data_IF_129550684941
#
_entry.id   IF_129550684941
#
_cell.length_a   1.000
_cell.length_b   1.000
_cell.length_c   1.000
_cell.angle_alpha   90.00
_cell.angle_beta   90.00
_cell.angle_gamma   90.00
#
_symmetry.space_group_name_H-M   'P 1'
#
loop_
_entity.id
_entity.type
_entity.pdbx_description
1 polymer ?
#
# COMPACT_ATOMS: atom_id res chain seq x y z
N UNK A 1 -14.71 22.85 -17.38
CA UNK A 1 -16.15 23.20 -16.97
C UNK A 1 -17.04 22.38 -17.06
N UNK A 2 -17.52 21.55 -16.40
CA UNK A 2 -19.13 20.44 -16.81
C UNK A 2 -20.42 21.41 -17.21
N UNK A 3 -20.57 21.44 -18.00
CA UNK A 3 -22.02 22.33 -18.28
C UNK A 3 -23.40 21.49 -17.48
N UNK A 4 -24.05 22.47 -16.62
CA UNK A 4 -25.46 21.28 -16.11
C UNK A 4 -26.33 20.87 -17.07
N UNK A 5 -26.66 19.77 -16.15
CA UNK A 5 -27.58 18.53 -17.23
C UNK A 5 -28.55 18.63 -16.74
N UNK A 6 -29.72 19.11 -17.41
CA UNK A 6 -31.27 19.09 -16.63
C UNK A 6 -31.57 17.76 -17.37
N UNK A 7 -31.88 17.03 -16.55
CA UNK A 7 -33.13 15.76 -17.66
C UNK A 7 -34.28 15.96 -16.92
N UNK A 8 -35.18 16.16 -18.30
CA UNK A 8 -36.50 16.16 -18.09
C UNK A 8 -37.09 14.83 -18.50
N UNK A 9 -38.66 14.50 -17.88
CA UNK A 9 -39.18 13.65 -18.66
C UNK A 9 -40.96 14.10 -18.50
N UNK A 10 -41.63 13.58 -19.94
CA UNK A 10 -43.24 13.80 -19.49
C UNK A 10 -43.39 12.73 -20.19
N UNK A 11 -44.59 12.27 -19.78
CA UNK A 11 -45.61 11.42 -20.64
C UNK A 11 -46.50 12.33 -21.29
N UNK A 12 -46.57 11.58 -22.74
CA UNK A 12 -47.78 12.36 -24.19
C UNK A 12 -47.78 11.26 -24.82
N UNK A 13 -49.38 11.96 -24.92
CA UNK A 13 -50.55 10.77 -25.63
C UNK A 13 -51.08 11.68 -26.65
N UNK A 14 -51.51 10.68 -27.94
CA UNK A 14 -52.11 11.41 -28.97
C UNK A 14 -53.44 10.54 -28.98
N UNK A 15 -54.36 11.47 -28.95
CA UNK A 15 -55.78 10.64 -28.76
C UNK A 15 -56.63 9.74 -29.49
N UNK A 16 -55.74 10.04 -30.84
CA UNK A 16 -55.61 9.12 -31.83
C UNK A 16 -55.08 7.79 -31.55
N UNK A 17 -54.59 7.88 -30.89
CA UNK A 17 -52.91 6.57 -30.80
C UNK A 17 -52.08 6.87 -31.66
N UNK A 18 -51.79 7.67 -32.13
CA UNK A 18 -50.41 7.91 -33.19
C UNK A 18 -48.87 7.84 -32.12
N UNK A 19 -48.22 7.91 -32.74
CA UNK A 19 -46.85 8.16 -32.34
C UNK A 19 -46.78 9.46 -31.60
N UNK A 20 -46.57 10.07 -31.09
CA UNK A 20 -45.77 11.35 -30.25
C UNK A 20 -44.44 11.30 -30.36
N UNK A 21 -43.95 12.60 -30.49
CA UNK A 21 -42.00 13.22 -30.29
C UNK A 21 -42.48 14.43 -29.55
N UNK A 22 -41.80 14.59 -28.22
CA UNK A 22 -41.66 15.90 -27.59
C UNK A 22 -41.04 16.65 -28.15
N UNK A 23 -41.83 18.11 -28.23
CA UNK A 23 -40.94 19.58 -28.63
C UNK A 23 -41.25 20.04 -27.26
N UNK A 24 -39.82 20.77 -27.09
CA UNK A 24 -39.19 20.92 -25.77
C UNK A 24 -38.40 22.76 -25.89
N UNK A 25 -38.45 23.57 -25.03
CA UNK A 25 -38.22 24.69 -25.17
C UNK A 25 -37.53 25.27 -23.92
N UNK A 26 -37.11 25.89 -23.99
CA UNK A 26 -36.40 26.39 -22.56
C UNK A 26 -36.27 28.29 -22.68
N UNK A 27 -36.68 28.62 -22.23
CA UNK A 27 -36.56 30.25 -22.29
C UNK A 27 -36.43 31.05 -21.08
N UNK A 28 -35.78 32.40 -21.23
CA UNK A 28 -35.40 32.50 -19.74
C UNK A 28 -37.01 33.39 -19.03
N UNK A 29 -36.93 33.23 -18.07
CA UNK A 29 -37.77 33.57 -17.05
C UNK A 29 -38.76 34.84 -17.26
N UNK A 30 -37.68 35.40 -17.15
CA UNK A 30 -38.07 37.04 -17.39
C UNK A 30 -37.98 37.63 -18.49
N UNK A 31 -37.56 36.98 -19.41
CA UNK A 31 -37.34 37.25 -20.83
C UNK A 31 -38.10 36.02 -22.31
N UNK A 32 -39.27 36.02 -21.80
CA UNK A 32 -39.65 34.74 -22.34
C UNK A 32 -39.74 34.48 -23.70
N UNK A 33 -39.28 35.95 -24.89
CA UNK A 33 -39.26 36.06 -25.86
C UNK A 33 -37.64 35.44 -26.31
N UNK A 34 -36.93 35.59 -25.33
CA UNK A 34 -35.44 34.56 -25.05
C UNK A 34 -35.58 33.43 -25.32
N UNK A 35 -35.48 32.68 -26.28
CA UNK A 35 -35.14 31.28 -26.50
C UNK A 35 -33.81 31.02 -26.37
N UNK A 36 -33.52 29.66 -25.08
CA UNK A 36 -32.48 29.59 -25.05
C UNK A 36 -31.92 28.13 -24.99
N UNK A 37 -32.75 27.19 -25.23
CA UNK A 37 -32.56 26.02 -25.97
C UNK A 37 -33.80 25.27 -26.37
N UNK A 38 -33.66 24.51 -27.75
CA UNK A 38 -34.81 24.04 -27.89
C UNK A 38 -34.51 22.39 -27.98
N UNK A 39 -35.45 21.25 -28.40
CA UNK A 39 -35.46 20.12 -28.82
C UNK A 39 -36.20 19.34 -28.79
N UNK A 40 -36.04 17.91 -28.63
CA UNK A 40 -36.97 16.87 -28.97
C UNK A 40 -36.82 15.57 -28.69
N UNK A 41 -37.50 14.95 -28.98
CA UNK A 41 -37.16 13.43 -28.85
C UNK A 41 -37.52 12.67 -30.29
N UNK A 42 -37.34 11.68 -30.69
CA UNK A 42 -38.01 10.49 -31.66
C UNK A 42 -38.91 10.31 -31.55
N UNK A 43 -40.33 10.08 -32.20
CA UNK A 43 -41.60 9.90 -31.91
C UNK A 43 -41.62 8.46 -31.53
N UNK A 44 -42.63 8.00 -30.08
CA UNK A 44 -42.59 6.91 -29.57
C UNK A 44 -44.23 6.80 -29.09
N UNK A 45 -44.47 5.19 -28.98
CA UNK A 45 -45.89 4.75 -28.79
C UNK A 45 -46.56 5.96 -27.85
N UNK A 46 -48.27 6.46 -28.35
CA UNK A 46 -48.79 7.53 -27.07
C UNK A 46 -48.88 6.89 -25.68
N UNK A 47 -48.58 7.41 -24.79
CA UNK A 47 -48.61 7.29 -23.35
C UNK A 47 -47.40 6.82 -22.75
N UNK A 48 -46.08 6.94 -23.39
CA UNK A 48 -44.92 6.52 -23.11
C UNK A 48 -44.76 7.88 -22.50
N UNK A 49 -43.56 7.81 -21.28
CA UNK A 49 -42.68 8.48 -21.10
C UNK A 49 -41.34 9.27 -21.50
N UNK A 50 -41.28 9.82 -21.97
CA UNK A 50 -40.22 10.59 -22.99
C UNK A 50 -39.30 11.62 -21.92
N UNK A 51 -37.73 11.46 -22.36
CA UNK A 51 -36.97 12.22 -21.58
C UNK A 51 -36.21 12.96 -22.66
N UNK A 52 -35.73 14.58 -21.83
CA UNK A 52 -34.52 14.95 -22.89
C UNK A 52 -33.74 15.69 -21.81
N UNK A 53 -32.51 15.52 -22.14
CA UNK A 53 -31.94 16.24 -21.76
C UNK A 53 -31.22 17.42 -22.26
N UNK A 54 -31.10 18.87 -20.99
CA UNK A 54 -31.13 19.94 -21.80
C UNK A 54 -29.32 20.50 -20.80
N UNK A 55 -28.68 20.83 -21.79
CA UNK A 55 -27.22 21.27 -21.43
C UNK A 55 -27.04 22.86 -21.87
N UNK A 56 -25.76 23.39 -21.20
CA UNK A 56 -24.88 24.77 -21.54
C UNK A 56 -26.03 25.67 -21.24
N UNK A 57 -27.03 25.68 -19.99
CA UNK A 57 -27.56 26.53 -19.91
C UNK A 57 -26.49 27.59 -18.82
N UNK A 58 -26.89 28.72 -19.06
CA UNK A 58 -25.94 29.61 -18.31
C UNK A 58 -26.87 29.71 -16.54
N UNK A 59 -26.63 30.46 -16.14
CA UNK A 59 -26.99 30.99 -14.72
C UNK A 59 -28.15 32.21 -14.80
N UNK A 60 -29.10 31.47 -13.81
CA UNK A 60 -30.59 32.15 -14.42
C UNK A 60 -31.83 31.49 -13.71
N UNK A 61 -32.61 31.88 -13.89
CA UNK A 61 -34.13 31.39 -14.10
C UNK A 61 -34.71 31.62 -15.54
N UNK A 62 -35.25 30.57 -15.64
CA UNK A 62 -35.68 29.70 -16.96
C UNK A 62 -37.68 29.14 -16.64
N UNK A 63 -38.12 29.28 -18.27
CA UNK A 63 -39.44 28.57 -18.28
C UNK A 63 -39.43 27.67 -19.07
N UNK A 64 -39.61 26.23 -18.01
CA UNK A 64 -39.20 25.14 -19.79
C UNK A 64 -40.77 25.15 -20.06
N UNK A 65 -40.78 25.17 -21.47
CA UNK A 65 -42.22 24.47 -22.27
C UNK A 65 -42.21 22.85 -22.68
N UNK A 66 -42.92 22.39 -22.94
CA UNK A 66 -42.82 20.85 -23.52
C UNK A 66 -44.48 20.49 -23.66
N UNK A 67 -44.35 20.00 -25.19
CA UNK A 67 -45.51 19.18 -25.99
C UNK A 67 -45.53 18.13 -26.90
N UNK A 68 -46.68 17.74 -27.18
CA UNK A 68 -46.78 16.21 -27.74
C UNK A 68 -46.08 16.83 -29.53
N UNK A 69 -45.97 16.67 -30.57
CA UNK A 69 -46.15 16.51 -31.75
C UNK A 69 -46.27 15.45 -32.33
N UNK A 70 -47.55 14.88 -33.23
CA UNK A 70 -47.75 13.83 -34.08
C UNK A 70 -46.74 13.98 -35.37
N UNK A 71 -47.33 12.71 -36.02
CA UNK A 71 -46.81 12.15 -37.35
C UNK A 71 -47.32 13.14 -38.32
N UNK A 72 -48.62 14.19 -38.45
CA UNK A 72 -49.18 15.40 -39.09
C UNK A 72 -48.46 16.56 -38.86
N UNK A 73 -47.85 16.18 -37.80
CA UNK A 73 -47.47 17.33 -37.32
C UNK A 73 -48.04 18.62 -36.60
N UNK A 74 -49.34 18.28 -36.15
CA UNK A 74 -50.04 19.23 -35.30
C UNK A 74 -49.19 18.59 -33.90
N UNK A 75 -49.46 19.90 -33.20
CA UNK A 75 -48.69 20.04 -31.77
C UNK A 75 -49.62 20.01 -31.21
N UNK A 76 -49.97 19.23 -29.40
CA UNK A 76 -50.73 19.33 -29.33
C UNK A 76 -50.56 20.51 -27.91
N UNK A 77 -51.59 21.17 -26.55
CA UNK A 77 -51.23 21.70 -25.77
C UNK A 77 -50.11 21.59 -24.65
N UNK A 78 -49.19 22.48 -24.45
CA UNK A 78 -47.93 22.29 -23.58
C UNK A 78 -48.23 22.99 -22.22
N UNK A 79 -47.31 22.05 -21.74
CA UNK A 79 -46.99 21.98 -20.12
C UNK A 79 -45.88 22.60 -19.65
N UNK A 80 -45.71 23.70 -18.68
CA UNK A 80 -44.67 24.41 -18.69
C UNK A 80 -44.09 23.91 -17.07
N UNK A 81 -42.71 24.39 -16.66
CA UNK A 81 -42.39 24.59 -14.87
C UNK A 81 -41.20 25.74 -15.12
N UNK A 82 -41.21 26.14 -14.11
CA UNK A 82 -40.40 26.76 -13.94
C UNK A 82 -38.98 26.41 -12.93
N UNK A 83 -37.73 26.84 -13.31
CA UNK A 83 -36.46 26.32 -12.70
C UNK A 83 -35.32 27.15 -12.74
N UNK A 84 -34.40 27.31 -11.77
CA UNK A 84 -33.26 27.90 -11.90
C UNK A 84 -32.30 27.65 -11.94
N UNK A 85 -31.15 27.89 -12.78
CA UNK A 85 -29.37 27.70 -12.28
C UNK A 85 -28.94 28.22 -12.19
N UNK A 86 -27.98 27.77 -10.61
CA UNK A 86 -27.28 28.71 -10.19
C UNK A 86 -25.77 28.12 -9.96
N UNK A 87 -24.73 28.77 -9.64
CA UNK A 87 -24.01 28.51 -10.31
C UNK A 87 -22.92 27.95 -8.55
N UNK A 88 -22.50 26.50 -8.96
CA UNK A 88 -22.02 25.71 -7.79
C UNK A 88 -21.20 26.31 -6.43
N UNK A 89 -21.87 26.93 -5.73
CA UNK A 89 -21.68 27.35 -3.95
C UNK A 89 -20.42 26.92 -3.17
N UNK A 90 -20.50 25.14 -3.70
CA UNK A 90 -19.01 24.46 -2.97
C UNK A 90 -18.63 23.82 -4.46
N UNK A 91 -17.38 23.95 -4.16
CA UNK A 91 -16.26 22.90 -4.85
C UNK A 91 -15.98 21.50 -3.93
N UNK A 92 -15.32 20.67 -5.11
CA UNK A 92 -15.38 19.35 -4.85
C UNK A 92 -13.83 19.74 -4.01
N UNK A 93 -13.82 19.03 -2.26
CA UNK A 93 -12.34 19.41 -1.60
C UNK A 93 -11.10 18.95 -2.65
N UNK A 94 -9.95 20.04 -2.09
CA UNK A 94 -8.82 18.81 -2.56
C UNK A 94 -8.04 18.33 -1.32
N UNK A 95 -7.29 17.52 -0.94
CA UNK A 95 -6.61 16.90 0.15
C UNK A 95 -5.06 16.89 -0.46
N UNK A 96 -4.60 17.75 0.15
CA UNK A 96 -2.56 17.38 0.16
C UNK A 96 -2.16 16.84 1.56
N UNK A 97 -0.97 16.11 1.03
CA UNK A 97 -0.37 15.41 2.39
C UNK A 97 0.42 16.54 2.78
N UNK A 98 0.76 16.75 4.22
CA UNK A 98 1.43 17.75 4.93
C UNK A 98 2.83 17.07 4.86
N UNK A 99 4.11 17.93 4.25
CA UNK A 99 5.22 17.67 4.92
C UNK A 99 5.82 17.82 5.87
N UNK A 100 6.65 17.23 6.22
CA UNK A 100 7.91 17.26 7.71
C UNK A 100 6.91 16.14 8.77
N UNK A 101 5.88 15.56 7.96
CA UNK A 101 5.45 14.65 9.19
C UNK A 101 6.11 12.66 8.82
N UNK A 102 6.50 12.05 9.49
CA UNK A 102 7.06 10.94 9.52
C UNK A 102 6.47 9.62 8.46
N UNK A 103 4.88 10.11 8.38
CA UNK A 103 4.15 9.51 7.53
C UNK A 103 3.98 10.55 6.16
N UNK A 104 4.17 10.82 5.11
CA UNK A 104 4.30 11.53 3.77
C UNK A 104 3.22 10.89 3.12
N UNK A 105 2.01 10.85 3.16
CA UNK A 105 1.11 10.27 1.92
C UNK A 105 0.41 11.31 0.87
N UNK A 106 1.26 11.22 -0.03
CA UNK A 106 0.28 11.96 -1.37
C UNK A 106 -0.83 10.61 -1.94
N UNK A 107 -1.38 11.48 -2.71
CA UNK A 107 -2.37 10.45 -3.44
C UNK A 107 -2.28 9.58 -4.60
N UNK A 108 -2.28 8.26 -4.14
CA UNK A 108 -1.82 7.29 -4.46
C UNK A 108 -0.48 6.67 -4.28
N UNK A 109 -0.04 6.87 -3.24
CA UNK A 109 1.69 6.93 -2.74
C UNK A 109 1.65 5.23 -1.88
N UNK A 110 2.73 5.00 -1.73
CA UNK A 110 2.95 3.32 -1.11
C UNK A 110 3.56 3.98 -0.06
N UNK A 111 3.85 3.26 1.47
CA UNK A 111 4.77 3.86 2.26
C UNK A 111 4.79 2.23 2.92
N UNK A 112 6.00 2.16 3.39
CA UNK A 112 6.43 0.56 3.59
C UNK A 112 6.26 0.27 4.96
N UNK A 113 5.60 0.72 6.30
CA UNK A 113 5.46 0.20 7.30
C UNK A 113 3.84 1.19 7.84
N UNK A 114 3.10 0.28 8.57
CA UNK A 114 2.09 1.60 9.53
C UNK A 114 2.89 1.63 10.58
N UNK A 115 2.13 2.18 11.61
CA UNK A 115 2.29 3.44 12.95
C UNK A 115 3.07 4.60 12.25
N UNK A 116 3.15 5.43 11.27
CA UNK A 116 3.57 6.35 10.73
C UNK A 116 2.83 7.26 10.82
N UNK A 117 3.12 8.35 11.53
CA UNK A 117 1.76 9.23 11.81
C UNK A 117 1.89 10.64 10.68
N UNK A 118 1.28 10.98 10.28
CA UNK A 118 0.67 11.72 8.92
C UNK A 118 -0.38 12.50 9.02
N UNK A 119 -0.34 14.19 8.68
CA UNK A 119 -1.38 15.17 8.21
C UNK A 119 -1.55 15.28 7.01
N UNK A 120 -3.02 15.84 6.55
CA UNK A 120 -3.56 16.18 5.51
C UNK A 120 -4.56 17.41 5.79
N UNK A 121 -4.20 18.25 4.44
CA UNK A 121 -4.72 19.74 4.52
C UNK A 121 -5.76 19.29 3.24
N UNK A 122 -7.20 19.94 4.59
CA UNK A 122 -8.02 19.88 3.31
C UNK A 122 -8.60 21.35 2.71
N UNK A 123 -8.78 21.40 1.64
CA UNK A 123 -8.51 22.90 1.04
C UNK A 123 -10.04 22.96 -0.79
N UNK A 124 -9.55 24.45 -1.40
CA UNK A 124 -10.70 23.84 -2.11
C UNK A 124 -11.97 23.80 -2.54
N UNK A 125 -12.96 24.02 -1.00
CA UNK A 125 -14.31 23.74 -1.08
C UNK A 125 -15.13 24.74 -1.15
N UNK A 126 -14.80 25.99 -1.81
CA UNK A 126 -15.33 26.83 -2.71
C UNK A 126 -15.68 27.87 -1.40
N UNK A 127 -15.99 29.31 -1.62
CA UNK A 127 -16.10 30.40 -0.57
C UNK A 127 -16.72 30.75 0.48
N UNK A 128 -17.84 29.59 0.48
CA UNK A 128 -19.13 29.26 1.18
C UNK A 128 -18.21 28.30 2.53
N UNK A 129 -17.92 27.56 2.16
CA UNK A 129 -17.01 26.29 2.79
C UNK A 129 -16.88 27.26 4.16
N UNK A 130 -17.25 26.03 5.75
CA UNK A 130 -17.28 26.17 6.52
C UNK A 130 -16.86 24.99 6.97
N UNK A 131 -16.73 23.92 6.70
CA UNK A 131 -16.66 22.74 7.58
C UNK A 131 -16.12 21.98 6.26
N UNK A 132 -14.97 20.99 6.41
CA UNK A 132 -15.21 19.87 6.04
C UNK A 132 -15.57 18.56 6.59
N UNK A 133 -16.29 17.43 6.08
CA UNK A 133 -16.44 16.21 7.01
C UNK A 133 -15.80 15.14 5.94
N UNK A 134 -15.41 14.16 6.66
CA UNK A 134 -14.28 13.03 6.51
C UNK A 134 -14.56 12.13 7.11
N UNK A 135 -14.08 11.10 6.16
CA UNK A 135 -14.45 9.44 6.87
C UNK A 135 -13.19 8.79 6.06
N UNK A 136 -12.43 8.08 7.06
CA UNK A 136 -11.53 6.82 6.68
C UNK A 136 -12.35 5.11 5.89
N UNK A 137 -12.30 4.85 4.70
CA UNK A 137 -12.66 3.67 4.29
C UNK A 137 -13.84 3.57 4.63
N UNK A 138 -14.41 4.42 4.64
CA UNK A 138 -16.15 4.38 5.06
C UNK A 138 -16.74 5.57 3.84
N UNK A 139 -18.18 5.75 3.28
CA UNK A 139 -18.73 6.50 2.87
C UNK A 139 -19.32 7.20 4.02
N UNK A 140 -19.87 7.00 4.86
CA UNK A 140 -20.57 7.50 6.04
C UNK A 140 -19.38 8.75 6.69
N UNK A 141 -20.08 10.09 6.53
CA UNK A 141 -18.91 11.18 7.18
C UNK A 141 -19.24 11.46 8.65
N UNK A 142 -18.53 10.69 9.53
CA UNK A 142 -18.74 10.84 11.13
C UNK A 142 -17.90 11.46 11.42
N UNK A 143 -16.96 12.29 10.85
CA UNK A 143 -15.71 13.20 11.51
C UNK A 143 -15.79 14.52 10.75
N UNK A 144 -15.18 15.73 10.95
CA UNK A 144 -14.92 17.18 10.32
C UNK A 144 -14.06 18.30 11.06
N UNK A 145 -13.49 18.90 10.49
CA UNK A 145 -13.08 20.08 10.73
C UNK A 145 -13.34 21.36 10.43
N UNK A 146 -12.85 22.21 11.16
CA UNK A 146 -13.42 23.74 10.44
C UNK A 146 -12.79 24.40 9.48
N UNK A 147 -13.19 24.86 8.11
CA UNK A 147 -12.12 25.52 6.83
C UNK A 147 -11.86 26.17 7.55
N UNK A 148 -11.49 27.10 8.69
CA UNK A 148 -10.65 27.91 9.07
C UNK A 148 -9.03 27.00 9.35
N UNK A 149 -9.08 25.73 9.94
CA UNK A 149 -7.95 24.91 10.58
C UNK A 149 -8.43 23.44 9.76
N UNK A 150 -8.00 23.57 8.54
CA UNK A 150 -9.03 22.07 7.89
C UNK A 150 -7.22 21.12 7.73
N UNK A 151 -6.89 20.70 9.30
CA UNK A 151 -5.80 19.73 9.04
C UNK A 151 -6.63 18.80 9.72
N UNK A 152 -6.31 17.63 8.54
CA UNK A 152 -6.86 16.16 9.65
C UNK A 152 -5.47 15.77 10.19
N UNK A 153 -5.46 14.86 10.88
CA UNK A 153 -4.22 13.58 11.55
C UNK A 153 -4.61 12.19 11.17
N UNK A 154 -3.80 11.65 10.60
CA UNK A 154 -3.87 9.91 10.42
C UNK A 154 -2.99 9.25 10.95
N UNK A 155 -2.79 7.67 11.34
CA UNK A 155 -1.67 6.89 12.01
C UNK A 155 -1.88 5.63 11.63
N UNK A 156 -2.20 5.21 9.70
CA UNK A 156 -2.35 3.85 9.57
C UNK A 156 -1.90 2.94 10.74
N UNK A 157 -2.68 1.78 10.95
CA UNK A 157 -2.68 0.74 12.31
C UNK A 157 -2.29 -0.54 11.26
N UNK A 158 -2.75 -0.36 10.06
CA UNK A 158 -2.90 -1.85 9.40
C UNK A 158 -1.90 -1.48 7.95
N UNK A 159 -1.25 -2.51 7.66
CA UNK A 159 -1.20 -2.77 5.89
C UNK A 159 -2.79 -2.77 5.22
N UNK A 160 -1.91 -2.15 3.93
CA UNK A 160 -3.27 -2.33 2.94
C UNK A 160 -3.50 -1.07 2.39
N UNK A 161 -4.71 -0.75 1.45
CA UNK A 161 -5.29 0.21 0.90
C UNK A 161 -6.09 1.29 2.29
N UNK A 162 -5.76 2.36 2.21
CA UNK A 162 -6.17 3.71 3.00
C UNK A 162 -7.01 4.81 2.20
N UNK A 163 -7.90 5.12 2.67
CA UNK A 163 -8.85 5.96 1.72
C UNK A 163 -9.25 7.02 2.38
N UNK A 164 -9.34 8.01 2.58
CA UNK A 164 -9.70 9.54 3.50
C UNK A 164 -10.90 9.92 2.16
N UNK A 165 -11.72 10.22 2.37
CA UNK A 165 -13.20 10.87 1.70
C UNK A 165 -13.62 11.85 2.42
N UNK A 166 -13.34 13.02 1.77
CA UNK A 166 -13.72 14.21 1.99
C UNK A 166 -14.74 15.00 1.22
N UNK A 167 -15.54 16.13 1.98
CA UNK A 167 -16.59 16.60 1.27
C UNK A 167 -16.77 18.02 1.95
N UNK A 168 -17.00 19.17 1.35
CA UNK A 168 -16.76 20.32 1.65
C UNK A 168 -18.78 20.49 2.19
N UNK A 169 -18.85 21.43 3.69
CA UNK A 169 -20.21 21.71 4.19
C UNK A 169 -20.22 23.41 4.28
N UNK A 170 -21.42 23.93 3.60
CA UNK A 170 -21.90 25.48 3.58
C UNK A 170 -22.64 25.54 4.99
N UNK A 171 -22.10 26.68 5.94
CA UNK A 171 -23.56 27.44 6.92
C UNK A 171 -24.75 27.00 6.35
N UNK A 172 -25.39 26.91 5.95
CA UNK A 172 -27.27 25.81 5.67
C UNK A 172 -26.86 24.74 5.31
N UNK A 173 -26.26 23.88 6.07
CA UNK A 173 -25.96 22.30 5.44
C UNK A 173 -25.40 21.68 3.75
N UNK A 174 -25.77 22.90 2.45
CA UNK A 174 -25.25 22.36 1.67
C UNK A 174 -24.01 21.66 1.62
N UNK A 175 -23.94 20.36 0.96
CA UNK A 175 -22.85 19.49 0.65
C UNK A 175 -22.38 19.39 -0.78
N UNK A 176 -20.50 19.78 -0.91
CA UNK A 176 -20.17 19.16 -2.06
C UNK A 176 -20.20 17.80 -2.63
N UNK A 177 -19.70 17.76 -3.51
CA UNK A 177 -19.05 16.59 -4.30
C UNK A 177 -18.10 16.08 -2.91
N UNK A 178 -18.11 14.68 -2.98
CA UNK A 178 -16.78 13.83 -2.42
C UNK A 178 -15.76 13.87 -3.28
N UNK A 179 -14.32 13.87 -2.49
CA UNK A 179 -13.01 13.95 -2.93
C UNK A 179 -12.86 12.37 -2.42
N UNK A 180 -11.80 11.84 -2.96
CA UNK A 180 -11.08 10.88 -2.66
C UNK A 180 -9.66 10.96 -2.91
N UNK A 181 -8.97 10.33 -1.60
CA UNK A 181 -7.40 10.39 -1.27
C UNK A 181 -7.24 9.21 -1.02
N UNK A 182 -6.25 8.56 -1.70
CA UNK A 182 -5.80 7.24 -1.69
C UNK A 182 -4.66 6.84 -1.31
N UNK A 183 -3.91 5.72 -0.43
CA UNK A 183 -2.58 5.80 -0.37
C UNK A 183 -2.63 3.83 0.26
N UNK A 184 -1.37 3.49 -0.51
CA UNK A 184 -1.11 2.28 0.48
C UNK A 184 0.36 1.94 1.60
N UNK A 185 0.05 1.09 2.18
CA UNK A 185 0.56 1.07 3.63
C UNK A 185 1.03 -0.29 3.51
N UNK A 186 2.60 -0.80 3.22
CA UNK A 186 3.14 -2.11 3.57
C UNK A 186 3.60 -2.57 4.78
N UNK A 187 3.57 -3.86 4.94
CA UNK A 187 3.87 -4.32 5.96
C UNK A 187 4.86 -4.40 6.93
N UNK A 188 5.64 -3.11 6.77
CA UNK A 188 7.08 -2.95 7.21
C UNK A 188 8.04 -3.98 6.94
N UNK A 189 7.83 -4.46 6.07
CA UNK A 189 8.85 -6.01 5.52
C UNK A 189 9.55 -6.21 4.19
N UNK A 190 10.46 -5.68 4.35
CA UNK A 190 11.82 -5.81 3.22
C UNK A 190 11.96 -7.99 2.90
N UNK A 191 11.47 -8.38 2.15
CA UNK A 191 11.65 -9.35 1.24
C UNK A 191 12.80 -9.17 -0.18
N UNK A 192 13.86 -10.03 -0.13
CA UNK A 192 14.93 -10.73 -0.97
C UNK A 192 15.06 -12.09 -1.42
N UNK A 193 13.78 -12.40 -3.07
CA UNK A 193 14.05 -13.52 -2.62
C UNK A 193 15.38 -14.09 -3.63
N UNK A 194 15.70 -12.82 -4.50
CA UNK A 194 16.88 -13.56 -5.11
C UNK A 194 16.69 -14.26 -6.96
N UNK A 195 15.82 -14.59 -6.90
CA UNK A 195 15.22 -14.99 -8.43
C UNK A 195 15.49 -14.30 -9.64
N UNK A 196 15.70 -12.99 -9.61
CA UNK A 196 16.15 -12.12 -10.53
C UNK A 196 17.64 -12.40 -11.21
N UNK A 197 17.82 -13.27 -12.62
CA UNK A 197 19.38 -13.66 -13.10
C UNK A 197 19.80 -12.83 -13.89
N UNK A 198 19.45 -11.31 -13.72
CA UNK A 198 19.64 -10.31 -15.01
C UNK A 198 20.24 -8.93 -14.15
N UNK A 199 19.56 -8.86 -12.84
CA UNK A 199 20.22 -7.31 -12.00
C UNK A 199 21.16 -7.40 -11.27
N UNK A 200 22.42 -6.30 -11.47
CA UNK A 200 23.21 -6.49 -10.28
C UNK A 200 22.56 -5.99 -9.35
N UNK A 201 21.31 -4.91 -9.48
CA UNK A 201 20.19 -4.43 -8.62
C UNK A 201 19.43 -5.17 -8.34
N UNK A 202 18.90 -6.02 -7.03
CA UNK A 202 18.21 -6.71 -7.24
C UNK A 202 17.03 -6.29 -6.39
N UNK A 203 15.58 -6.33 -7.06
CA UNK A 203 14.30 -5.45 -6.25
C UNK A 203 13.81 -6.08 -4.87
N UNK A 204 13.51 -5.43 -4.10
CA UNK A 204 12.74 -5.62 -3.20
C UNK A 204 11.47 -5.62 -3.12
N UNK A 205 10.54 -6.63 -2.25
CA UNK A 205 9.52 -6.25 -1.96
C UNK A 205 9.74 -5.48 -0.44
N UNK A 206 9.29 -4.10 -0.67
CA UNK A 206 8.86 -3.35 0.53
C UNK A 206 9.80 -2.19 1.12
N UNK A 207 10.93 -2.85 0.34
CA UNK A 207 12.09 -2.03 1.00
C UNK A 207 13.18 -1.41 0.03
N UNK A 208 14.73 -0.80 0.18
CA UNK A 208 15.74 -0.44 -0.49
C UNK A 208 15.93 -1.14 -1.72
N UNK A 209 16.18 -1.43 -2.70
CA UNK A 209 16.98 -2.18 -3.76
C UNK A 209 17.87 -2.79 -2.85
N UNK A 210 19.32 -3.74 -3.33
CA UNK A 210 20.16 -4.85 -2.80
C UNK A 210 21.07 -4.65 -3.84
N UNK A 211 22.18 -4.31 -4.00
CA UNK A 211 23.21 -4.55 -4.90
C UNK A 211 24.31 -5.37 -4.86
N UNK A 212 24.30 -6.56 -6.07
CA UNK A 212 25.53 -7.90 -5.31
C UNK A 212 26.72 -7.10 -6.19
N UNK A 213 27.55 -8.00 -5.47
CA UNK A 213 29.15 -7.76 -5.99
C UNK A 213 29.19 -8.51 -7.73
N UNK A 214 29.95 -8.20 -8.89
CA UNK A 214 30.16 -9.22 -9.49
C UNK A 214 30.48 -10.69 -9.76
N UNK A 215 31.07 -10.86 -9.19
CA UNK A 215 31.76 -12.13 -8.58
C UNK A 215 30.86 -13.32 -7.58
N UNK A 216 29.66 -12.89 -6.99
CA UNK A 216 28.09 -13.79 -7.21
C UNK A 216 27.89 -14.35 -8.14
N UNK A 217 27.63 -15.87 -8.06
CA UNK A 217 26.72 -16.35 -8.90
C UNK A 217 25.27 -16.71 -7.98
N UNK A 218 24.37 -16.86 -8.89
CA UNK A 218 23.26 -17.49 -8.89
C UNK A 218 22.74 -19.21 -9.03
N UNK A 219 22.86 -20.03 -8.03
CA UNK A 219 22.48 -21.51 -7.87
C UNK A 219 21.04 -21.50 -7.65
N UNK A 220 20.37 -22.97 -7.96
CA UNK A 220 19.46 -23.20 -7.44
C UNK A 220 19.02 -23.13 -6.16
N UNK A 221 17.95 -22.38 -6.36
CA UNK A 221 17.31 -22.68 -4.42
C UNK A 221 16.83 -23.48 -4.36
N UNK A 222 15.98 -23.33 -2.73
CA UNK A 222 15.45 -24.95 -2.13
C UNK A 222 14.48 -25.21 -2.70
N UNK A 223 13.30 -25.02 -3.51
CA UNK A 223 12.61 -25.14 -4.18
C UNK A 223 13.05 -25.46 -5.50
N UNK A 224 13.70 -25.01 -6.14
CA UNK A 224 14.11 -25.53 -8.01
C UNK A 224 14.92 -26.67 -7.25
N UNK A 225 15.66 -27.30 -6.17
CA UNK A 225 16.59 -28.43 -5.86
C UNK A 225 15.30 -29.61 -5.46
N UNK A 226 13.92 -29.06 -4.84
CA UNK A 226 13.16 -30.17 -4.35
C UNK A 226 12.15 -30.50 -6.11
N UNK A 227 12.07 -30.17 -6.93
CA UNK A 227 11.39 -29.80 -8.17
C UNK A 227 9.93 -28.97 -7.66
N UNK A 228 9.73 -28.12 -6.77
CA UNK A 228 8.63 -27.40 -6.81
C UNK A 228 8.52 -26.36 -7.11
N UNK A 229 9.48 -24.95 -7.67
CA UNK A 229 9.65 -23.87 -7.98
C UNK A 229 11.03 -23.67 -9.40
N UNK A 230 10.75 -23.88 -10.24
CA UNK A 230 11.99 -24.36 -11.18
C UNK A 230 12.93 -22.64 -11.21
N UNK A 231 12.41 -21.86 -11.00
CA UNK A 231 13.09 -20.39 -11.25
C UNK A 231 13.26 -20.23 -9.91
N UNK A 232 13.37 -20.90 -8.73
CA UNK A 232 13.59 -20.46 -7.13
C UNK A 232 15.21 -20.27 -7.42
N UNK A 233 15.82 -19.61 -7.11
CA UNK A 233 17.79 -19.26 -7.26
C UNK A 233 17.68 -18.63 -5.84
N UNK A 234 19.04 -18.91 -5.79
CA UNK A 234 20.16 -18.32 -4.16
C UNK A 234 21.45 -17.77 -4.75
N UNK A 235 21.32 -16.56 -3.90
CA UNK A 235 23.06 -16.58 -3.86
C UNK A 235 23.99 -17.03 -3.48
N UNK A 236 25.05 -17.41 -4.20
CA UNK A 236 26.43 -18.03 -3.60
C UNK A 236 27.62 -17.29 -4.04
N UNK A 237 28.35 -17.64 -2.43
CA UNK A 237 29.14 -16.63 -2.37
C UNK A 237 30.19 -17.58 -1.66
N UNK A 238 31.24 -18.02 -2.76
CA UNK A 238 32.61 -18.28 -2.63
C UNK A 238 33.68 -17.93 -3.37
N UNK A 239 33.64 -16.55 -3.50
CA UNK A 239 35.02 -15.62 -3.40
C UNK A 239 35.15 -14.95 -2.51
N UNK A 240 36.45 -14.41 -2.02
CA UNK A 240 36.37 -13.73 -1.12
C UNK A 240 35.77 -11.83 -0.90
N UNK A 241 35.08 -11.51 -2.22
CA UNK A 241 34.68 -10.09 -2.52
C UNK A 241 32.89 -10.27 -2.41
N UNK A 242 32.86 -11.61 -2.16
CA UNK A 242 31.31 -11.78 -2.43
C UNK A 242 30.30 -10.98 -1.69
N UNK A 243 29.48 -10.02 -1.75
CA UNK A 243 28.71 -9.49 -0.79
C UNK A 243 27.45 -8.80 -1.42
N UNK A 244 26.54 -8.59 -1.24
CA UNK A 244 25.19 -8.43 -1.35
C UNK A 244 24.81 -7.05 -0.30
N UNK A 245 24.65 -5.78 -0.75
CA UNK A 245 24.77 -4.42 0.43
C UNK A 245 23.40 -3.82 -0.34
N UNK A 246 22.78 -3.25 0.88
CA UNK A 246 21.62 -1.85 0.57
C UNK A 246 22.40 -1.06 0.67
N UNK A 247 21.91 0.24 -0.18
CA UNK A 247 22.01 1.42 0.04
C UNK A 247 20.96 2.17 1.11
N UNK A 248 20.44 1.56 1.97
CA UNK A 248 19.31 2.20 3.06
C UNK A 248 19.14 1.44 3.77
N UNK A 249 18.68 1.51 4.52
CA UNK A 249 17.91 0.09 5.94
C UNK A 249 17.03 -0.31 5.61
N UNK A 250 16.80 -1.33 5.75
CA UNK A 250 15.91 -2.07 5.09
C UNK A 250 14.83 -2.09 6.71
N UNK A 251 15.04 -1.63 7.30
CA UNK A 251 13.97 -1.41 8.56
C UNK A 251 14.07 0.12 9.28
N UNK A 252 12.91 0.59 9.68
CA UNK A 252 12.79 2.20 9.60
C UNK A 252 11.95 2.43 11.23
N UNK A 253 12.18 3.09 12.06
CA UNK A 253 11.27 3.42 13.40
C UNK A 253 10.82 1.72 14.15
N UNK A 254 11.42 0.80 14.11
CA UNK A 254 11.37 -0.60 14.84
C UNK A 254 12.16 -0.66 15.90
N UNK A 255 11.03 -0.62 17.40
CA UNK A 255 11.94 -1.14 18.36
C UNK A 255 12.33 -2.79 18.14
N UNK A 256 11.15 -3.75 18.29
CA UNK A 256 11.43 -5.61 18.17
C UNK A 256 11.69 -5.41 16.31
N UNK A 257 12.28 -6.80 15.87
CA UNK A 257 11.92 -6.74 14.64
C UNK A 257 12.77 -8.40 14.41
N UNK A 258 12.87 -9.00 13.35
CA UNK A 258 12.91 -10.04 12.83
C UNK A 258 14.12 -9.88 11.74
N UNK A 259 15.32 -10.71 11.58
CA UNK A 259 16.01 -11.02 10.31
C UNK A 259 16.07 -12.67 10.16
N UNK A 260 15.26 -13.00 9.20
CA UNK A 260 15.33 -14.52 8.49
C UNK A 260 15.95 -14.53 7.34
N UNK A 261 16.25 -15.99 7.01
CA UNK A 261 16.91 -16.63 5.69
C UNK A 261 17.03 -17.71 5.44
N UNK A 262 16.92 -18.46 4.34
CA UNK A 262 17.24 -19.35 4.09
C UNK A 262 18.95 -19.73 3.45
N UNK A 263 19.55 -20.58 4.61
CA UNK A 263 20.96 -20.59 4.07
C UNK A 263 21.48 -22.08 4.23
N UNK A 264 22.30 -22.21 3.33
CA UNK A 264 23.13 -23.45 2.68
C UNK A 264 24.67 -23.19 3.45
N UNK A 265 25.52 -23.97 4.22
CA UNK A 265 26.87 -23.68 4.43
C UNK A 265 27.16 -24.60 3.26
N UNK A 266 28.59 -24.14 2.91
CA UNK A 266 29.10 -24.93 2.24
C UNK A 266 30.05 -26.21 2.88
N UNK A 267 30.55 -26.97 1.71
CA UNK A 267 31.61 -27.85 2.76
C UNK A 267 33.19 -27.34 2.69
N UNK A 268 33.55 -27.95 3.89
CA UNK A 268 35.06 -26.74 4.27
C UNK A 268 34.63 -25.64 4.94
N UNK A 269 33.31 -24.97 5.10
CA UNK A 269 33.06 -23.42 5.29
C UNK A 269 34.12 -23.65 6.82
N UNK A 270 34.22 -22.02 6.90
CA UNK A 270 35.09 -22.14 8.47
C UNK A 270 34.10 -22.35 9.71
N UNK A 271 34.78 -22.32 11.01
CA UNK A 271 33.96 -22.93 11.84
C UNK A 271 33.00 -22.28 12.64
N UNK A 272 33.10 -20.58 12.38
CA UNK A 272 32.09 -19.19 11.88
C UNK A 272 31.54 -18.86 11.19
N UNK A 273 30.57 -17.98 10.67
CA UNK A 273 30.58 -17.30 9.33
C UNK A 273 29.16 -16.26 10.00
N UNK A 274 28.94 -15.34 8.82
CA UNK A 274 28.10 -14.13 9.19
C UNK A 274 27.28 -14.21 7.91
N UNK A 275 25.91 -15.09 7.75
CA UNK A 275 25.42 -14.88 6.47
C UNK A 275 24.65 -13.55 5.94
N UNK A 276 23.67 -12.86 6.71
CA UNK A 276 23.10 -11.67 7.03
C UNK A 276 23.60 -10.54 8.18
N UNK A 277 23.65 -9.26 7.91
CA UNK A 277 24.15 -8.28 8.96
C UNK A 277 23.38 -7.25 8.55
N UNK A 278 22.63 -6.98 9.44
CA UNK A 278 21.96 -5.22 9.65
C UNK A 278 23.52 -4.44 10.10
N UNK A 279 23.90 -3.93 9.91
CA UNK A 279 25.32 -2.99 10.85
C UNK A 279 25.05 -1.50 10.33
N UNK A 280 24.77 -0.85 11.73
CA UNK A 280 24.26 0.05 11.97
C UNK A 280 25.61 0.87 13.03
N UNK A 281 25.46 2.26 13.15
CA UNK A 281 26.69 2.94 13.57
C UNK A 281 26.98 2.82 15.41
N UNK A 282 25.32 2.36 15.77
CA UNK A 282 25.46 2.28 17.73
C UNK A 282 25.86 0.77 17.49
N UNK A 283 25.23 0.02 16.77
CA UNK A 283 24.92 -1.37 17.03
C UNK A 283 24.07 -2.51 16.29
N UNK A 284 23.83 -3.17 15.99
CA UNK A 284 23.46 -3.88 14.85
C UNK A 284 23.28 -5.84 15.30
N UNK A 285 22.50 -6.22 14.29
CA UNK A 285 22.76 -7.70 14.53
C UNK A 285 23.00 -8.52 13.26
N UNK A 286 23.55 -9.76 13.16
CA UNK A 286 24.05 -10.91 12.60
C UNK A 286 23.74 -12.43 12.81
N UNK A 287 23.37 -12.76 11.77
CA UNK A 287 22.52 -14.11 11.49
C UNK A 287 23.38 -14.78 10.79
N UNK A 288 23.82 -16.19 11.23
CA UNK A 288 24.93 -16.69 10.63
C UNK A 288 25.05 -18.39 11.30
N UNK A 289 26.45 -18.57 11.36
CA UNK A 289 26.66 -19.69 12.43
C UNK A 289 28.01 -19.48 13.06
N UNK A 290 27.75 -20.28 15.02
CA UNK A 290 29.24 -19.75 15.35
C UNK A 290 29.67 -21.50 16.16
N UNK A 291 30.51 -21.46 16.92
CA UNK A 291 30.76 -22.63 17.11
C UNK A 291 29.66 -22.96 18.36
N UNK A 292 29.03 -24.49 18.54
CA UNK A 292 27.86 -24.93 19.46
C UNK A 292 28.65 -24.55 20.80
N UNK A 293 27.22 -24.29 21.87
CA UNK A 293 28.17 -24.44 23.56
C UNK A 293 28.27 -25.61 23.60
N UNK A 294 27.97 -26.48 23.11
CA UNK A 294 28.97 -28.05 23.61
C UNK A 294 30.73 -28.18 23.57
N UNK A 295 30.74 -27.35 22.35
CA UNK A 295 32.24 -26.95 21.90
C UNK A 295 32.34 -27.91 20.13
N UNK A 296 31.13 -28.56 20.15
CA UNK A 296 31.61 -30.26 18.89
C UNK A 296 30.53 -29.35 17.91
N UNK A 297 31.31 -29.09 16.57
CA UNK A 297 31.01 -28.44 15.38
C UNK A 297 29.99 -27.13 15.66
N UNK A 298 29.33 -26.62 14.42
CA UNK A 298 28.53 -24.95 14.61
C UNK A 298 27.31 -25.35 14.56
N UNK A 299 26.66 -24.56 15.37
CA UNK A 299 25.00 -24.05 15.54
C UNK A 299 24.66 -22.66 14.70
N UNK A 300 23.76 -22.73 14.01
CA UNK A 300 23.30 -21.42 13.92
C UNK A 300 23.21 -20.74 15.10
N UNK A 301 23.11 -19.25 14.35
CA UNK A 301 23.37 -17.89 15.76
C UNK A 301 22.47 -16.79 15.18
N UNK A 302 22.58 -16.27 15.75
CA UNK A 302 21.92 -14.58 15.87
C UNK A 302 22.46 -13.98 17.19
N UNK A 303 23.39 -13.02 16.93
CA UNK A 303 24.28 -11.95 17.35
C UNK A 303 23.72 -10.87 17.41
N UNK A 304 23.83 -10.42 18.17
CA UNK A 304 23.57 -8.91 18.72
C UNK A 304 25.11 -8.27 18.78
N UNK A 305 25.57 -6.96 18.38
CA UNK A 305 26.41 -6.38 18.31
C UNK A 305 26.59 -4.73 18.92
N UNK A 306 27.60 -4.36 19.28
CA UNK A 306 27.36 -3.09 20.19
C UNK A 306 27.95 -3.45 21.52
N UNK A 307 28.36 -2.66 22.45
CA UNK A 307 28.83 -2.69 23.60
C UNK A 307 28.27 -3.97 24.52
N UNK A 308 27.00 -4.48 24.36
CA UNK A 308 26.65 -5.39 25.41
C UNK A 308 26.09 -6.66 23.84
N UNK A 309 26.79 -6.75 23.03
CA UNK A 309 26.89 -7.73 22.57
C UNK A 309 26.37 -8.84 22.68
N UNK A 310 25.33 -9.83 22.25
CA UNK A 310 24.66 -10.86 22.67
C UNK A 310 25.03 -12.25 21.72
N UNK A 311 24.59 -13.28 22.35
CA UNK A 311 25.19 -14.56 21.33
C UNK A 311 23.47 -15.73 21.85
N UNK A 312 22.84 -15.83 20.50
CA UNK A 312 21.99 -17.28 20.73
C UNK A 312 21.99 -18.26 19.95
N UNK A 313 22.27 -19.18 20.49
CA UNK A 313 22.30 -20.24 19.43
C UNK A 313 21.13 -21.34 19.45
N UNK A 314 21.05 -22.00 18.21
CA UNK A 314 20.29 -22.98 18.02
C UNK A 314 20.79 -24.54 18.61
N UNK A 315 19.39 -25.58 19.28
CA UNK A 315 19.80 -26.87 19.54
C UNK A 315 20.55 -27.61 18.07
N UNK A 316 20.42 -27.12 16.52
CA UNK A 316 20.68 -27.39 15.87
C UNK A 316 21.52 -27.49 15.23
N UNK A 317 22.62 -28.43 15.15
CA UNK A 317 24.37 -28.50 14.39
C UNK A 317 23.91 -27.79 13.00
N UNK A 318 24.85 -27.49 12.10
CA UNK A 318 25.29 -26.81 11.03
C UNK A 318 25.32 -28.34 10.58
N UNK A 319 25.02 -28.62 9.34
CA UNK A 319 25.08 -29.74 7.83
C UNK A 319 25.04 -28.78 6.78
N UNK A 320 26.41 -29.02 6.42
CA UNK A 320 26.64 -28.56 5.21
C UNK A 320 26.18 -29.19 4.20
N UNK A 321 25.75 -27.97 3.18
CA UNK A 321 25.31 -28.87 2.19
C UNK A 321 23.63 -28.86 1.91
N UNK A 322 22.87 -28.88 3.32
CA UNK A 322 21.83 -28.49 3.65
C UNK A 322 20.96 -27.47 3.62
N UNK A 323 20.24 -27.04 2.94
CA UNK A 323 18.99 -26.11 3.45
C UNK A 323 18.29 -25.63 5.09
N UNK A 324 18.66 -24.82 5.20
CA UNK A 324 18.12 -24.66 6.76
C UNK A 324 17.33 -23.19 6.46
N UNK A 325 16.37 -22.81 7.43
CA UNK A 325 15.60 -21.58 6.98
C UNK A 325 15.56 -21.18 9.13
N UNK A 326 16.53 -19.87 8.81
CA UNK A 326 17.08 -19.66 10.24
C UNK A 326 15.99 -18.07 10.69
N UNK A 327 16.32 -18.35 12.14
CA UNK A 327 15.22 -16.90 12.29
C UNK A 327 15.66 -16.04 13.20
N UNK A 328 16.58 -14.88 13.60
CA UNK A 328 17.01 -14.40 14.64
C UNK A 328 15.87 -13.09 14.89
N UNK A 329 15.24 -13.12 16.11
CA UNK A 329 14.49 -12.56 16.57
C UNK A 329 15.30 -11.72 17.68
N UNK A 330 14.83 -9.90 18.09
CA UNK A 330 14.77 -9.42 19.01
C UNK A 330 13.78 -8.61 18.67
N UNK A 331 13.69 -8.77 21.05
CA UNK A 331 11.92 -8.33 21.20
C UNK A 331 12.62 -7.49 22.25
N UNK A 332 12.10 -6.49 21.83
CA UNK A 332 12.37 -5.05 22.52
C UNK A 332 11.71 -5.18 24.07
N UNK A 333 10.25 -5.44 24.12
CA UNK A 333 9.40 -5.28 25.43
C UNK A 333 10.23 -6.37 26.30
N UNK A 334 10.43 -7.58 25.86
CA UNK A 334 11.37 -8.57 26.88
C UNK A 334 12.33 -8.42 26.98
N UNK A 335 13.50 -7.80 26.13
CA UNK A 335 14.92 -7.41 26.21
C UNK A 335 15.55 -8.79 25.76
N UNK A 336 15.33 -9.69 24.77
CA UNK A 336 15.43 -10.91 24.51
C UNK A 336 15.67 -11.14 23.28
N UNK A 337 17.41 -11.91 22.74
CA UNK A 337 16.66 -12.15 21.20
C UNK A 337 17.16 -13.77 21.25
N UNK A 338 16.72 -14.51 20.50
CA UNK A 338 16.28 -15.92 19.97
C UNK A 338 16.82 -16.01 18.56
N UNK A 339 17.24 -17.15 18.46
CA UNK A 339 17.19 -17.73 17.42
C UNK A 339 16.34 -18.99 17.45
N UNK A 340 15.66 -19.20 15.96
CA UNK A 340 14.90 -20.57 15.78
C UNK A 340 15.30 -21.10 14.44
N UNK A 341 15.63 -22.22 13.98
CA UNK A 341 15.38 -22.93 12.99
C UNK A 341 14.70 -24.26 12.25
N UNK A 342 14.18 -23.73 11.10
CA UNK A 342 13.38 -25.36 10.48
C UNK A 342 14.28 -25.66 9.23
N UNK A 343 13.37 -26.98 8.64
CA UNK A 343 13.64 -26.94 7.07
C UNK A 343 12.37 -27.00 6.62
N UNK A 344 12.41 -27.42 5.34
CA UNK A 344 11.36 -27.40 4.38
C UNK A 344 10.87 -28.62 4.47
N UNK A 345 11.39 -29.88 5.44
CA UNK A 345 11.09 -31.30 5.66
C UNK A 345 10.48 -31.44 7.02
N UNK A 346 10.75 -29.98 7.90
CA UNK A 346 10.56 -30.10 9.38
C UNK A 346 10.23 -28.59 9.47
N UNK A 347 8.84 -28.12 8.89
CA UNK A 347 7.94 -27.17 8.79
C UNK A 347 7.77 -26.39 10.20
N UNK A 348 8.10 -27.17 11.08
CA UNK A 348 8.23 -26.61 12.32
C UNK A 348 9.32 -25.37 13.12
N UNK A 349 8.77 -24.38 13.13
CA UNK A 349 10.11 -23.85 13.89
C UNK A 349 10.86 -24.13 15.25
N UNK A 350 12.25 -24.72 15.09
CA UNK A 350 12.31 -25.21 16.49
C UNK A 350 13.20 -23.93 17.12
N UNK A 351 12.84 -23.73 18.65
CA UNK A 351 13.73 -22.83 19.18
C UNK A 351 15.09 -23.22 19.48
N UNK A 352 15.75 -22.02 19.67
CA UNK A 352 17.05 -22.36 20.31
C UNK A 352 17.40 -21.48 21.61
N UNK A 353 18.59 -21.57 22.34
CA UNK A 353 18.50 -20.36 23.14
C UNK A 353 18.01 -18.98 22.49
N UNK A 354 17.73 -18.30 23.91
CA UNK A 354 16.96 -17.01 24.03
C UNK A 354 18.05 -16.36 25.20
N UNK A 355 18.74 -14.95 24.91
CA UNK A 355 19.44 -14.35 25.25
C UNK A 355 19.21 -13.31 25.88
N UNK A 356 19.34 -12.63 27.65
CA UNK A 356 19.24 -11.61 27.89
C UNK A 356 20.08 -10.50 27.15
N UNK A 357 19.41 -8.77 26.80
CA UNK A 357 20.21 -8.38 25.71
C UNK A 357 19.54 -7.05 26.44
N UNK A 358 20.51 -5.95 26.76
CA UNK A 358 20.64 -4.78 26.10
C UNK A 358 19.24 -4.12 25.53
N UNK A 359 19.35 -2.20 25.22
CA UNK A 359 18.81 -2.02 23.87
C UNK A 359 19.45 -2.57 22.62
N UNK A 360 19.19 -3.27 21.71
CA UNK A 360 19.54 -3.07 20.32
C UNK A 360 18.78 -2.06 19.21
N UNK A 361 19.75 -1.07 18.54
CA UNK A 361 19.13 -0.31 17.39
C UNK A 361 19.70 -0.60 16.52
N UNK A 362 18.80 -0.57 15.27
CA UNK A 362 19.15 -0.96 13.73
C UNK A 362 18.56 0.22 12.86
N UNK A 363 18.45 1.38 13.91
CA UNK A 363 18.24 2.50 13.22
C UNK A 363 19.40 2.95 12.14
N UNK A 364 18.97 3.00 10.61
CA UNK A 364 19.85 3.57 9.87
C UNK A 364 20.73 2.38 9.33
N UNK A 365 20.31 0.87 9.56
CA UNK A 365 21.76 -0.23 9.25
C UNK A 365 21.50 -0.45 7.93
N UNK A 366 22.28 -0.27 7.27
CA UNK A 366 22.42 -1.04 5.98
C UNK A 366 22.52 -2.36 6.46
N UNK A 367 21.54 -2.91 5.48
CA UNK A 367 22.02 -5.01 5.40
C UNK A 367 22.97 -5.19 4.50
N UNK A 368 23.50 -6.42 4.82
CA UNK A 368 24.90 -6.99 4.47
C UNK A 368 24.84 -8.33 4.11
N UNK A 369 24.81 -8.91 3.05
CA UNK A 369 24.12 -10.85 2.89
C UNK A 369 25.80 -11.34 2.46
N UNK A 370 26.33 -12.12 2.74
CA UNK A 370 28.10 -12.61 2.04
C UNK A 370 29.26 -12.53 3.53
N UNK A 371 28.58 -11.68 4.41
CA UNK A 371 29.77 -11.24 5.77
C UNK A 371 29.01 -10.68 6.75
N UNK A 372 30.19 -10.46 8.04
CA UNK A 372 29.78 -9.76 8.80
C UNK A 372 30.71 -9.99 10.06
N UNK A 373 29.86 -9.87 11.31
CA UNK A 373 30.98 -10.30 12.44
C UNK A 373 32.11 -11.12 12.88
N UNK A 374 31.32 -12.38 12.64
CA UNK A 374 32.36 -13.46 11.95
C UNK A 374 32.85 -13.83 11.15
N UNK A 375 33.12 -13.23 10.07
CA UNK A 375 33.75 -12.83 9.01
C UNK A 375 32.68 -13.49 8.22
N UNK A 376 33.34 -13.66 7.09
CA UNK A 376 32.64 -14.01 5.56
C UNK A 376 31.87 -15.37 5.46
N UNK A 377 30.79 -15.14 4.94
CA UNK A 377 30.10 -16.16 4.51
C UNK A 377 30.70 -17.23 3.81
N UNK A 378 30.61 -18.44 3.13
CA UNK A 378 31.18 -19.56 2.48
C UNK A 378 29.70 -20.35 2.40
N UNK A 379 28.92 -20.15 1.14
CA UNK A 379 27.68 -20.83 0.69
C UNK A 379 26.86 -20.27 0.31
N UNK A 380 25.52 -20.79 0.31
CA UNK A 380 24.26 -20.21 -0.38
C UNK A 380 23.66 -19.33 0.31
N UNK A 381 22.78 -18.19 0.36
CA UNK A 381 21.65 -17.65 0.67
C UNK A 381 20.63 -17.35 0.14
N UNK A 382 19.30 -17.78 0.48
CA UNK A 382 18.03 -17.11 -0.44
C UNK A 382 16.81 -16.73 0.55
N UNK A 383 15.78 -15.99 -0.27
CA UNK A 383 15.11 -15.70 0.87
C UNK A 383 15.53 -14.86 2.21
N UNK A 384 16.06 -13.79 2.03
CA UNK A 384 16.11 -13.11 2.69
C UNK A 384 15.19 -12.12 3.51
N UNK A 385 14.55 -12.23 4.86
CA UNK A 385 13.51 -11.01 5.29
C UNK A 385 13.78 -10.31 6.03
N UNK A 386 13.51 -8.90 6.29
CA UNK A 386 13.75 -8.08 7.55
C UNK A 386 12.26 -7.95 7.80
N UNK A 387 11.51 -8.17 9.16
CA UNK A 387 10.45 -7.66 9.51
C UNK A 387 10.62 -6.94 10.78
N UNK A 388 9.79 -6.23 10.99
CA UNK A 388 8.89 -5.14 11.87
C UNK A 388 8.48 -6.20 12.67
N UNK A 389 8.54 -6.30 14.65
CA UNK A 389 8.08 -7.17 15.34
C UNK A 389 8.88 -8.35 15.03
N UNK A 390 8.14 -9.39 16.21
CA UNK A 390 7.78 -10.95 15.80
C UNK A 390 7.22 -11.83 14.87
N UNK A 391 7.78 -12.17 14.02
CA UNK A 391 6.65 -12.83 12.67
C UNK A 391 6.06 -14.10 13.44
N UNK A 392 4.35 -13.86 13.13
CA UNK A 392 3.56 -14.74 13.65
C UNK A 392 4.09 -16.61 13.53
N UNK A 393 3.51 -17.27 14.35
CA UNK A 393 3.83 -18.69 14.42
C UNK A 393 3.24 -19.24 12.74
N UNK A 394 2.26 -18.82 12.24
CA UNK A 394 1.95 -18.94 10.93
C UNK A 394 2.65 -18.73 9.88
N UNK A 395 3.49 -16.99 10.18
CA UNK A 395 4.35 -16.36 9.26
C UNK A 395 5.76 -17.33 9.67
N UNK A 396 6.20 -17.87 10.33
CA UNK A 396 7.06 -19.12 10.47
C UNK A 396 6.96 -20.10 9.78
N UNK A 397 5.79 -20.89 9.85
CA UNK A 397 5.67 -22.06 9.46
C UNK A 397 5.64 -21.96 7.86
N UNK A 398 5.07 -20.72 7.31
CA UNK A 398 4.89 -20.60 6.01
C UNK A 398 6.69 -20.43 5.00
N UNK A 399 7.53 -19.39 6.01
CA UNK A 399 8.98 -19.50 5.99
C UNK A 399 9.35 -20.53 5.76
N UNK A 400 9.41 -21.64 6.84
CA UNK A 400 9.71 -22.98 6.66
C UNK A 400 9.51 -23.58 5.48
N UNK A 401 8.30 -23.75 4.90
CA UNK A 401 8.04 -24.45 3.54
C UNK A 401 8.78 -23.86 2.24
N UNK A 402 9.33 -22.79 2.13
CA UNK A 402 9.27 -22.01 0.89
C UNK A 402 8.37 -21.25 0.22
N UNK A 403 7.09 -22.15 0.46
CA UNK A 403 5.87 -21.59 -0.18
C UNK A 403 5.39 -20.45 0.57
N UNK A 404 5.82 -19.26 -0.06
CA UNK A 404 5.06 -17.50 0.81
C UNK A 404 4.53 -16.77 -0.82
N UNK A 405 3.73 -17.41 -0.75
CA UNK A 405 3.12 -15.76 -1.87
C UNK A 405 3.64 -14.49 -2.42
#
# INVERSE_FOLDING_TARGET
>A
MRRSEVGLSAVLSDPEGGNVAAVVEVRQLYRPNTLVWQGGTTPQASGRSQSVMVDGLPVGSYRLRIAGRDRAGNVGPSVTCDFSVTKARLAAPTVTAVAGYPGFYPDGAYVSAPGLPGAFRLGGGGADAVEYQYSWGDITFGQSVPASDPVVFYTPQTSGPHTLMVRAVAADGATSMTTTHSFSVGNGRTRYVFDDLVSPTLPSRGGPGMTVSPTVTWVLGPLAEIGAYEEDRALRFDEPDDRAQTSEAPLKDVDSFAVTATLRAAAGAPGEASAVTLDGATGGVSLGYRACADGVGSCWSFETTGSDATLALTARKVVTGGWIHVFGLYDADDGVAEVLSCTINDVTPRPGAQTAVGTVSVEGATALVGSGVAGRWHGDVADVTFAPGRPTSGDMTRACSGIIS
#
